data_IF_408967804718
#
_entry.id   IF_408967804718
#
_cell.length_a   1.000
_cell.length_b   1.000
_cell.length_c   1.000
_cell.angle_alpha   90.00
_cell.angle_beta   90.00
_cell.angle_gamma   90.00
#
_symmetry.space_group_name_H-M   'P 1'
#
loop_
_entity.id
_entity.type
_entity.pdbx_description
1 polymer ?
#
# COMPACT_ATOMS: atom_id res chain seq x y z
N UNK A 1 -27.58 -21.22 9.31
CA UNK A 1 -26.28 -21.32 8.88
C UNK A 1 -26.33 -20.84 7.31
N UNK A 2 -25.74 -19.48 6.92
CA UNK A 2 -25.91 -19.12 5.95
C UNK A 2 -24.59 -19.52 5.36
N UNK A 3 -25.09 -20.80 3.99
CA UNK A 3 -23.35 -20.90 3.45
C UNK A 3 -23.25 -19.71 2.33
N UNK A 4 -22.36 -19.46 2.17
CA UNK A 4 -21.71 -18.51 0.82
C UNK A 4 -22.43 -18.89 -0.57
N UNK A 5 -23.94 -17.98 -0.60
CA UNK A 5 -23.95 -18.71 -1.81
C UNK A 5 -23.89 -18.14 -3.32
N UNK A 6 -23.74 -18.58 -4.19
CA UNK A 6 -24.04 -17.89 -5.89
C UNK A 6 -24.08 -16.41 -5.74
N UNK A 7 -25.28 -16.32 -5.22
CA UNK A 7 -26.11 -15.12 -5.36
C UNK A 7 -25.21 -13.77 -4.29
N UNK A 8 -24.66 -14.17 -3.30
CA UNK A 8 -23.64 -13.14 -2.46
C UNK A 8 -22.08 -13.44 -3.13
N UNK A 9 -21.79 -13.97 -4.21
CA UNK A 9 -20.07 -13.70 -4.54
C UNK A 9 -20.70 -12.58 -6.09
N UNK A 10 -21.82 -12.84 -6.60
CA UNK A 10 -22.13 -11.96 -7.61
C UNK A 10 -22.66 -10.80 -7.11
N UNK A 11 -23.37 -10.44 -6.23
CA UNK A 11 -23.27 -9.02 -5.56
C UNK A 11 -22.39 -8.42 -4.94
N UNK A 12 -20.97 -9.49 -4.41
CA UNK A 12 -19.95 -8.51 -3.64
C UNK A 12 -18.72 -8.32 -4.91
N UNK A 13 -18.74 -9.31 -5.57
CA UNK A 13 -18.00 -9.48 -6.74
C UNK A 13 -17.11 -8.07 -7.40
N UNK A 14 -18.21 -7.46 -7.65
CA UNK A 14 -17.45 -6.33 -8.76
C UNK A 14 -16.94 -5.17 -7.24
N UNK A 15 -17.62 -4.76 -5.92
CA UNK A 15 -17.45 -4.17 -4.86
C UNK A 15 -15.96 -4.61 -4.47
N UNK A 16 -15.86 -6.02 -3.69
CA UNK A 16 -14.44 -6.41 -3.57
C UNK A 16 -13.27 -6.24 -4.21
N UNK A 17 -13.43 -6.30 -5.72
CA UNK A 17 -12.38 -5.89 -6.89
C UNK A 17 -12.15 -4.87 -6.66
N UNK A 18 -13.58 -4.03 -6.74
CA UNK A 18 -12.89 -2.34 -6.75
C UNK A 18 -11.74 -1.96 -5.22
N UNK A 19 -12.18 -2.56 -3.87
CA UNK A 19 -11.65 -1.79 -2.84
C UNK A 19 -10.28 -2.99 -2.92
N UNK A 20 -10.11 -4.16 -4.00
CA UNK A 20 -8.97 -4.66 -3.52
C UNK A 20 -7.67 -3.63 -4.56
N UNK A 21 -8.79 -3.36 -5.48
CA UNK A 21 -7.42 -2.34 -6.42
C UNK A 21 -7.49 -1.04 -5.43
N UNK A 22 -8.15 -0.51 -4.92
CA UNK A 22 -7.81 0.75 -4.24
C UNK A 22 -6.59 0.41 -3.35
N UNK A 23 -7.06 -0.96 -2.55
CA UNK A 23 -5.36 -1.40 -1.79
C UNK A 23 -4.27 -1.66 -2.91
N UNK A 24 -3.94 -2.31 -3.65
CA UNK A 24 -3.42 -2.54 -4.10
C UNK A 24 -2.42 -1.29 -4.85
N UNK A 25 -2.98 0.21 -5.09
CA UNK A 25 -2.60 1.33 -5.52
C UNK A 25 -1.82 2.22 -4.39
N UNK A 26 -2.51 1.62 -2.89
CA UNK A 26 -2.25 2.48 -1.73
C UNK A 26 -0.74 1.89 -1.21
N UNK A 27 -0.70 0.90 -1.61
CA UNK A 27 0.21 -0.22 -1.54
C UNK A 27 1.09 -1.10 -2.49
N UNK A 28 1.91 0.20 -3.04
CA UNK A 28 2.57 -0.24 -4.44
C UNK A 28 3.49 -1.23 -4.07
N UNK A 29 3.75 -2.11 -4.77
CA UNK A 29 4.88 -3.08 -4.69
C UNK A 29 4.63 -4.07 -3.41
N UNK A 30 3.99 -3.95 -2.66
CA UNK A 30 3.68 -5.19 -1.57
C UNK A 30 2.48 -6.06 -1.80
N UNK A 31 1.74 -5.60 -2.05
CA UNK A 31 0.24 -6.19 -2.68
C UNK A 31 -0.36 -5.84 -3.65
N UNK A 32 -0.88 -7.21 -4.97
CA UNK A 32 -1.48 -6.96 -5.84
C UNK A 32 -3.21 -6.83 -5.69
N UNK A 33 -3.75 -6.89 -6.90
CA UNK A 33 -5.31 -6.51 -6.68
C UNK A 33 -6.22 -8.07 -6.49
N UNK A 34 -5.39 -8.86 -7.12
CA UNK A 34 -5.90 -10.28 -6.96
C UNK A 34 -5.65 -10.74 -5.67
N UNK A 35 -4.36 -10.79 -5.19
CA UNK A 35 -3.99 -11.04 -3.98
C UNK A 35 -4.57 -10.43 -2.89
N UNK A 36 -4.65 -9.11 -2.85
CA UNK A 36 -6.03 -8.04 -1.93
C UNK A 36 -7.16 -8.79 -2.08
N UNK A 37 -7.55 -8.87 -3.11
CA UNK A 37 -9.31 -9.79 -3.78
C UNK A 37 -9.36 -10.82 -2.80
N UNK A 38 -8.64 -11.79 -2.98
CA UNK A 38 -8.19 -13.38 -2.24
C UNK A 38 -8.90 -13.25 -1.00
N UNK A 39 -7.60 -12.02 -0.14
CA UNK A 39 -7.43 -11.55 1.04
C UNK A 39 -8.93 -11.59 1.63
N UNK A 40 -9.72 -10.21 1.27
CA UNK A 40 -10.64 -9.98 1.54
C UNK A 40 -12.44 -11.07 1.38
N UNK A 41 -12.09 -11.67 0.39
CA UNK A 41 -12.53 -12.71 0.45
C UNK A 41 -12.40 -13.79 1.57
N UNK A 42 -11.03 -14.28 1.80
CA UNK A 42 -10.59 -15.28 2.78
C UNK A 42 -11.32 -14.45 4.01
N UNK A 43 -11.30 -13.38 4.42
CA UNK A 43 -11.51 -12.67 5.84
C UNK A 43 -13.31 -12.45 5.92
N UNK A 44 -14.13 -12.26 4.56
CA UNK A 44 -15.25 -12.51 4.69
C UNK A 44 -15.65 -13.68 4.73
N UNK A 45 -15.22 -14.94 4.07
CA UNK A 45 -15.70 -16.23 4.38
C UNK A 45 -15.45 -17.10 5.88
N UNK A 46 -13.99 -16.52 5.89
CA UNK A 46 -13.70 -16.64 8.03
C UNK A 46 -14.82 -16.23 9.21
N UNK A 47 -15.03 -14.92 8.54
CA UNK A 47 -15.61 -14.30 9.52
C UNK A 47 -17.40 -14.30 9.40
N UNK A 48 -17.52 -14.62 8.17
CA UNK A 48 -19.06 -15.19 7.78
C UNK A 48 -19.89 -14.04 7.73
N UNK A 49 -18.84 -12.71 7.31
CA UNK A 49 -20.10 -11.59 7.51
C UNK A 49 -20.67 -11.16 6.28
N UNK A 50 -20.85 -12.01 4.96
CA UNK A 50 -21.14 -11.51 3.52
C UNK A 50 -22.76 -11.02 3.75
N UNK A 51 -23.64 -11.84 4.77
CA UNK A 51 -24.93 -11.18 4.57
C UNK A 51 -25.23 -10.06 5.30
N UNK A 52 -24.32 -9.56 6.39
CA UNK A 52 -24.61 -7.91 6.90
C UNK A 52 -23.71 -7.33 5.93
N UNK A 53 -22.68 -7.23 5.14
CA UNK A 53 -22.10 -6.55 4.12
C UNK A 53 -23.47 -6.67 2.93
N UNK A 54 -23.91 -7.12 2.56
CA UNK A 54 -24.95 -7.23 1.48
C UNK A 54 -26.37 -6.09 2.19
N UNK A 55 -26.62 -6.35 3.41
CA UNK A 55 -27.29 -5.45 3.96
C UNK A 55 -27.25 -4.11 4.06
N UNK A 56 -25.68 -3.58 4.34
CA UNK A 56 -24.97 -2.62 4.55
C UNK A 56 -25.67 -1.26 3.44
N UNK A 57 -25.16 -0.12 3.33
CA UNK A 57 -25.56 0.93 2.13
C UNK A 57 -24.40 0.50 1.56
N UNK A 58 -24.57 1.09 0.26
CA UNK A 58 -23.13 0.61 -0.74
C UNK A 58 -22.08 1.37 -0.55
N UNK A 59 -21.97 2.68 -0.06
CA UNK A 59 -21.05 3.89 0.18
C UNK A 59 -20.23 3.08 1.97
N UNK A 60 -20.91 2.44 2.17
CA UNK A 60 -20.06 1.55 3.98
C UNK A 60 -19.86 0.48 3.64
N UNK A 61 -20.52 -0.78 2.80
CA UNK A 61 -20.12 -1.40 2.20
C UNK A 61 -18.82 -1.69 2.06
N UNK A 62 -18.20 -0.69 0.83
CA UNK A 62 -17.46 -0.23 0.35
C UNK A 62 -16.29 0.35 1.25
N UNK A 63 -16.34 0.72 2.14
CA UNK A 63 -15.81 1.28 3.17
C UNK A 63 -15.05 -0.02 3.74
N UNK A 64 -16.04 -0.51 4.35
CA UNK A 64 -16.14 -2.10 5.30
C UNK A 64 -14.93 -2.85 4.37
N UNK A 65 -15.09 -2.90 3.05
CA UNK A 65 -14.07 -3.91 2.00
C UNK A 65 -13.13 -3.22 2.12
N UNK A 66 -12.59 -2.40 2.02
CA UNK A 66 -11.34 -0.81 2.05
C UNK A 66 -10.66 -1.69 3.14
N UNK A 67 -11.16 -0.98 4.13
CA UNK A 67 -10.74 -0.95 5.79
C UNK A 67 -10.11 -2.72 6.00
N UNK A 68 -10.77 -3.37 5.54
CA UNK A 68 -10.53 -4.85 5.45
C UNK A 68 -9.13 -5.59 4.63
N UNK A 69 -8.96 -4.59 3.61
CA UNK A 69 -7.54 -5.14 2.37
C UNK A 69 -6.76 -4.39 3.23
N UNK A 70 -6.74 -2.61 3.41
CA UNK A 70 -5.50 -2.39 4.35
C UNK A 70 -5.54 -2.62 5.48
N UNK A 71 -5.88 -3.86 6.18
CA UNK A 71 -5.84 -4.29 7.42
C UNK A 71 -4.73 -5.57 7.27
N UNK A 72 -5.14 -5.81 6.41
CA UNK A 72 -4.05 -7.20 5.47
C UNK A 72 -2.88 -6.75 4.87
N UNK A 73 -2.83 -5.74 3.99
CA UNK A 73 -1.91 -5.21 3.43
C UNK A 73 -1.16 -4.63 4.56
N UNK A 74 -1.33 -3.96 5.58
CA UNK A 74 -0.28 -3.51 6.63
C UNK A 74 0.28 -4.92 7.54
N UNK A 75 -0.67 -6.27 7.97
CA UNK A 75 -0.10 -6.82 8.38
C UNK A 75 0.48 -7.77 7.12
N UNK A 76 0.76 -7.90 5.83
CA UNK A 76 1.98 -8.25 4.95
C UNK A 76 3.12 -7.63 5.12
N UNK A 77 3.16 -6.07 5.35
CA UNK A 77 4.35 -5.43 5.65
C UNK A 77 4.97 -5.88 6.49
N UNK A 78 4.20 -5.87 7.85
CA UNK A 78 4.61 -6.49 9.12
C UNK A 78 5.36 -7.47 9.01
N UNK A 79 5.24 -8.79 8.16
CA UNK A 79 5.49 -10.07 7.61
C UNK A 79 6.49 -10.04 6.88
N UNK A 80 6.61 -8.81 5.92
CA UNK A 80 7.90 -8.61 5.20
C UNK A 80 9.00 -7.81 5.88
N UNK A 81 8.28 -6.84 6.46
CA UNK A 81 9.98 -6.12 7.37
C UNK A 81 10.33 -6.99 8.25
N UNK A 82 9.63 -7.85 8.87
CA UNK A 82 9.89 -9.10 10.07
C UNK A 82 11.16 -9.54 9.20
N UNK A 83 10.92 -10.45 7.76
CA UNK A 83 11.40 -11.51 7.29
C UNK A 83 13.14 -10.65 6.49
N UNK A 84 12.32 -9.13 5.40
CA UNK A 84 13.61 -8.75 4.43
C UNK A 84 14.26 -7.78 5.28
N UNK A 85 13.46 -7.05 6.86
CA UNK A 85 14.33 -6.06 6.94
C UNK A 85 13.64 -4.76 6.53
N UNK A 86 13.17 -4.82 5.08
CA UNK A 86 12.75 -3.65 4.46
C UNK A 86 10.97 -3.20 5.26
N UNK A 87 11.00 -2.02 5.15
CA UNK A 87 9.73 -1.07 5.16
C UNK A 87 9.33 -0.60 3.88
N UNK A 88 8.01 -0.76 4.15
CA UNK A 88 7.26 -0.67 2.75
C UNK A 88 6.18 0.48 2.82
N UNK A 89 6.25 1.63 2.49
CA UNK A 89 5.61 2.99 3.04
C UNK A 89 4.08 2.74 1.37
N UNK A 90 2.74 2.76 2.47
CA UNK A 90 1.96 3.46 2.02
C UNK A 90 1.86 4.63 1.46
N UNK A 91 0.75 4.93 0.60
CA UNK A 91 0.47 6.27 0.24
C UNK A 91 -0.67 6.66 0.49
N UNK A 92 -1.21 6.35 2.02
CA UNK A 92 -2.28 7.01 3.49
C UNK A 92 -0.60 7.45 4.56
N UNK A 93 -0.03 6.48 4.22
CA UNK A 93 1.14 7.06 5.39
C UNK A 93 2.21 8.07 5.01
N UNK A 94 2.86 7.83 3.33
CA UNK A 94 3.35 9.19 2.89
C UNK A 94 2.54 10.35 3.09
N UNK A 95 1.39 10.52 3.08
CA UNK A 95 0.36 11.55 3.14
C UNK A 95 0.38 12.09 4.10
N UNK A 96 0.25 11.56 5.41
CA UNK A 96 -0.15 11.79 6.94
C UNK A 96 1.33 12.57 7.63
N UNK A 97 2.60 11.93 6.79
CA UNK A 97 3.33 12.61 6.78
C UNK A 97 4.17 13.86 6.47
N UNK A 98 3.08 14.24 4.66
CA UNK A 98 3.09 15.44 4.38
C UNK A 98 2.42 16.44 5.45
N UNK A 99 1.31 15.85 5.82
CA UNK A 99 0.27 16.11 7.04
C UNK A 99 0.98 17.31 7.78
N UNK A 100 2.07 16.49 8.69
CA UNK A 100 2.71 16.13 9.63
C UNK A 100 3.87 17.40 9.19
N UNK A 101 3.87 17.70 8.85
CA UNK A 101 5.27 18.89 8.34
C UNK A 101 6.06 18.39 7.63
N UNK A 102 6.63 17.13 7.08
CA UNK A 102 8.13 15.93 7.06
C UNK A 102 8.67 17.19 5.80
N UNK A 103 7.59 17.96 4.82
CA UNK A 103 8.34 19.41 4.42
C UNK A 103 9.52 20.28 5.00
N UNK A 104 8.88 20.71 6.09
CA UNK A 104 9.73 21.42 7.17
C UNK A 104 10.60 21.31 7.69
N UNK A 105 10.35 20.56 8.74
CA UNK A 105 11.35 19.80 9.39
C UNK A 105 12.87 18.96 9.11
N UNK A 106 13.96 20.15 9.13
CA UNK A 106 15.12 19.86 8.76
C UNK A 106 16.15 19.06 9.98
N UNK A 107 15.38 18.86 11.45
CA UNK A 107 15.66 17.81 12.00
C UNK A 107 15.59 16.80 12.61
N UNK A 108 14.62 16.14 11.77
CA UNK A 108 14.27 14.43 12.00
C UNK A 108 14.95 13.68 11.34
N UNK A 109 15.47 12.74 12.83
CA UNK A 109 16.72 11.56 12.14
C UNK A 109 16.43 10.56 11.76
N UNK A 110 14.71 10.71 11.64
CA UNK A 110 14.12 9.33 11.28
C UNK A 110 13.91 8.93 9.68
N UNK A 111 13.85 7.67 9.83
CA UNK A 111 14.57 6.82 8.72
C UNK A 111 13.80 7.50 7.06
N UNK A 112 12.68 7.59 7.85
CA UNK A 112 11.08 7.65 6.79
C UNK A 112 11.18 9.55 5.80
N UNK A 113 12.03 10.05 7.18
CA UNK A 113 12.13 11.25 7.08
C UNK A 113 13.12 11.67 6.10
N UNK A 114 14.18 11.08 6.42
CA UNK A 114 15.74 11.16 5.51
C UNK A 114 15.05 10.43 3.74
N UNK A 115 13.99 9.44 3.82
CA UNK A 115 13.80 8.61 2.80
C UNK A 115 13.26 9.45 1.99
N UNK A 116 11.73 10.41 2.65
CA UNK A 116 11.40 11.23 1.78
C UNK A 116 12.33 12.12 1.50
N UNK A 117 13.18 12.70 2.22
CA UNK A 117 13.97 13.51 1.52
C UNK A 117 14.80 13.70 -0.01
N UNK A 118 15.03 12.42 0.23
CA UNK A 118 15.72 11.90 -0.97
C UNK A 118 14.71 11.90 -2.04
N UNK A 119 14.05 11.09 -1.76
CA UNK A 119 12.16 10.61 -2.52
C UNK A 119 11.99 12.26 -3.52
N UNK A 120 11.50 13.25 -2.41
CA UNK A 120 11.15 14.31 -3.04
C UNK A 120 12.08 15.37 -4.12
N UNK A 121 13.39 14.85 -3.72
CA UNK A 121 14.69 15.75 -4.42
C UNK A 121 14.38 15.21 -5.63
N UNK A 122 14.26 14.09 -5.59
CA UNK A 122 14.24 13.13 -7.54
C UNK A 122 13.29 12.93 -8.25
N UNK A 123 12.04 13.83 -7.73
CA UNK A 123 10.59 13.92 -8.08
C UNK A 123 11.07 14.93 -9.05
N UNK A 124 9.59 14.68 -9.76
CA UNK A 124 9.49 15.61 -11.14
C UNK A 124 9.15 17.27 -10.65
N UNK A 125 9.47 18.25 -11.62
CA UNK A 125 9.19 19.75 -10.59
C UNK A 125 7.53 19.83 -10.44
N UNK A 126 6.94 19.45 -11.81
CA UNK A 126 5.38 19.47 -11.58
C UNK A 126 4.78 18.84 -10.30
N UNK A 127 4.77 17.62 -9.89
CA UNK A 127 5.04 16.68 -8.62
C UNK A 127 5.12 17.94 -7.38
N UNK A 128 6.52 18.27 -7.71
CA UNK A 128 7.44 19.42 -6.57
C UNK A 128 5.82 20.31 -5.90
N UNK A 129 6.47 20.77 -7.50
CA UNK A 129 5.12 22.18 -7.57
C UNK A 129 3.73 21.61 -6.63
N UNK A 130 3.28 20.77 -7.19
CA UNK A 130 2.13 20.26 -6.38
C UNK A 130 1.69 20.17 -4.87
N UNK A 131 2.91 19.04 -4.43
CA UNK A 131 2.89 19.05 -3.28
C UNK A 131 3.49 20.05 -1.96
N UNK A 132 4.03 21.16 -2.92
CA UNK A 132 4.64 22.29 -1.89
C UNK A 132 3.36 23.24 -1.94
N UNK A 133 2.52 23.58 -3.20
CA UNK A 133 1.40 24.40 -3.55
C UNK A 133 0.74 23.56 -2.41
N UNK A 134 0.03 22.73 -1.86
CA UNK A 134 -0.78 22.14 -1.05
C UNK A 134 -0.09 22.13 0.86
N UNK A 135 0.86 21.25 0.87
CA UNK A 135 1.45 21.05 2.18
C UNK A 135 2.55 21.97 2.67
N UNK A 136 3.50 22.70 1.95
CA UNK A 136 4.00 24.13 2.15
C UNK A 136 3.11 25.02 2.39
N UNK A 137 2.49 25.26 1.22
CA UNK A 137 1.67 27.23 0.95
C UNK A 137 0.51 26.58 1.83
N UNK A 138 -0.33 25.89 1.94
CA UNK A 138 -1.61 25.14 2.40
C UNK A 138 -2.40 25.98 1.79
N UNK A 139 -2.39 26.36 0.37
CA UNK A 139 -3.37 26.58 -0.34
C UNK A 139 -4.36 25.36 -1.27
N UNK A 140 -5.43 25.74 -1.32
CA UNK A 140 -6.13 24.98 -2.10
C UNK A 140 -6.10 24.71 -3.36
N UNK A 141 -6.33 23.09 -3.60
CA UNK A 141 -6.11 22.59 -4.77
C UNK A 141 -6.86 22.21 -5.41
N UNK A 142 -6.98 22.51 -6.76
CA UNK A 142 -8.00 22.16 -7.65
C UNK A 142 -7.81 20.90 -8.33
N UNK A 143 -6.87 20.70 -8.77
CA UNK A 143 -6.73 19.05 -9.55
C UNK A 143 -6.13 17.96 -8.42
N UNK A 144 -7.11 17.58 -7.49
CA UNK A 144 -7.13 16.56 -6.89
C UNK A 144 -6.34 15.31 -7.46
N UNK A 145 -6.78 15.07 -8.39
CA UNK A 145 -6.16 14.14 -9.45
C UNK A 145 -4.53 14.15 -9.61
N UNK A 146 -4.22 15.13 -9.63
CA UNK A 146 -2.72 15.58 -9.87
C UNK A 146 -2.06 15.40 -9.05
N UNK A 147 -2.77 15.68 -7.65
CA UNK A 147 -1.88 15.84 -6.16
C UNK A 147 -2.20 14.17 -5.91
N UNK A 148 -2.88 13.52 -6.29
CA UNK A 148 -3.18 12.25 -5.74
C UNK A 148 -1.89 11.34 -6.76
N UNK A 149 -1.53 11.59 -7.98
CA UNK A 149 -0.56 10.89 -8.69
C UNK A 149 0.77 11.44 -8.18
N UNK A 150 0.92 12.87 -7.85
CA UNK A 150 2.45 13.30 -7.00
C UNK A 150 2.36 12.79 -5.88
N UNK A 151 2.07 12.38 -4.62
CA UNK A 151 1.45 11.30 -3.52
C UNK A 151 2.54 9.52 -4.18
N UNK A 152 1.34 9.35 -5.11
CA UNK A 152 1.94 8.11 -5.35
C UNK A 152 3.74 7.68 -6.07
N UNK A 153 3.59 8.52 -6.90
CA UNK A 153 5.10 9.06 -7.27
C UNK A 153 6.02 9.07 -6.32
N UNK A 154 5.54 9.97 -5.44
CA UNK A 154 6.67 10.36 -3.79
C UNK A 154 6.58 8.90 -3.30
N UNK A 155 5.34 7.81 -3.19
CA UNK A 155 5.54 7.12 -2.40
C UNK A 155 7.18 5.62 -2.94
N UNK A 156 6.26 5.79 -4.24
CA UNK A 156 7.28 4.57 -4.89
C UNK A 156 8.80 5.42 -5.04
N UNK A 157 9.10 6.74 -5.00
CA UNK A 157 10.64 7.02 -4.68
C UNK A 157 10.86 6.80 -3.11
N UNK A 158 10.03 6.72 -2.62
CA UNK A 158 10.51 6.67 -0.96
C UNK A 158 11.23 5.00 -0.63
N UNK A 159 10.04 4.23 -1.18
CA UNK A 159 9.49 2.71 -1.11
C UNK A 159 11.67 2.15 -2.15
N UNK A 160 12.07 3.07 -2.97
CA UNK A 160 13.14 2.77 -4.30
C UNK A 160 14.58 3.04 -3.00
N UNK A 161 14.29 4.18 -2.33
CA UNK A 161 15.15 4.84 -1.71
C UNK A 161 15.47 3.99 -0.61
N UNK A 162 14.68 3.58 0.53
CA UNK A 162 14.99 2.79 1.37
C UNK A 162 15.17 1.32 0.50
N UNK A 163 14.64 0.54 0.16
CA UNK A 163 15.39 -0.31 -0.92
C UNK A 163 16.81 -0.30 -1.31
N UNK A 164 17.38 0.96 -1.95
CA UNK A 164 19.06 1.45 -2.34
C UNK A 164 19.57 1.11 -0.82
N UNK A 165 19.43 2.00 0.15
CA UNK A 165 19.87 2.67 1.22
C UNK A 165 20.39 1.03 2.01
N UNK A 166 18.89 0.09 2.14
CA UNK A 166 19.82 -0.91 2.60
C UNK A 166 20.55 -1.94 2.25
N UNK A 167 20.88 -1.95 0.75
CA UNK A 167 21.40 -2.91 -0.18
C UNK A 167 23.05 -2.17 -0.34
N UNK A 168 23.12 -0.81 0.18
CA UNK A 168 24.59 -0.07 0.32
C UNK A 168 25.46 -0.48 1.92
N UNK A 169 24.38 -0.68 2.65
CA UNK A 169 24.39 -1.06 4.13
C UNK A 169 24.76 -2.41 4.37
N UNK A 170 23.99 -3.57 3.49
CA UNK A 170 24.81 -4.68 3.57
C UNK A 170 25.31 -5.37 2.75
N UNK A 171 26.82 -5.17 3.09
CA UNK A 171 27.87 -5.64 2.88
C UNK A 171 27.84 -7.43 2.51
N UNK A 172 28.79 -7.85 1.37
CA UNK A 172 28.69 -8.99 0.79
C UNK A 172 28.63 -11.01 2.53
N UNK A 173 28.43 -10.43 3.44
CA UNK A 173 28.38 -11.08 4.89
C UNK A 173 26.98 -11.16 5.73
N UNK A 174 26.33 -10.36 5.18
CA UNK A 174 25.38 -9.79 6.42
C UNK A 174 23.64 -10.94 5.39
N UNK A 175 23.64 -11.74 4.27
CA UNK A 175 22.80 -11.98 3.63
C UNK A 175 22.21 -13.00 4.63
N UNK A 176 21.28 -13.32 5.34
CA UNK A 176 20.39 -14.32 5.70
C UNK A 176 20.24 -15.10 4.04
N UNK A 177 20.55 -16.60 4.25
CA UNK A 177 19.80 -17.33 3.73
C UNK A 177 18.38 -17.51 3.86
N UNK A 178 17.49 -16.88 2.33
CA UNK A 178 16.13 -17.43 2.37
C UNK A 178 16.34 -19.16 2.25
N UNK A 179 15.94 -19.73 2.89
CA UNK A 179 15.83 -21.18 2.27
C UNK A 179 15.09 -21.07 0.60
N UNK A 180 15.42 -21.69 -0.48
CA UNK A 180 14.72 -21.82 -1.50
C UNK A 180 13.48 -22.37 -1.40
N UNK A 181 12.71 -22.77 -0.29
CA UNK A 181 11.43 -23.10 -0.23
C UNK A 181 10.62 -21.89 -0.09
N UNK A 182 10.89 -20.69 0.23
CA UNK A 182 10.22 -19.53 0.72
C UNK A 182 10.06 -18.62 -0.53
N UNK A 183 11.61 -18.86 -1.43
CA UNK A 183 11.40 -17.64 -2.49
C UNK A 183 10.64 -18.78 -3.94
N UNK A 184 10.16 -19.93 -3.69
CA UNK A 184 9.44 -20.71 -4.37
C UNK A 184 7.66 -20.08 -3.93
N UNK A 185 7.39 -19.96 -2.79
CA UNK A 185 6.39 -19.49 -2.40
C UNK A 185 5.82 -17.95 -3.33
N UNK A 186 6.72 -17.62 -2.81
CA UNK A 186 6.68 -15.57 -3.69
C UNK A 186 6.90 -15.90 -5.18
N UNK A 187 7.66 -16.98 -5.64
CA UNK A 187 7.55 -16.88 -7.24
C UNK A 187 6.41 -17.63 -7.58
N UNK A 188 6.49 -18.55 -6.92
CA UNK A 188 4.77 -19.31 -7.60
C UNK A 188 3.43 -18.17 -8.12
N UNK A 189 3.27 -17.20 -7.31
CA UNK A 189 2.21 -16.41 -7.45
C UNK A 189 2.48 -15.09 -8.82
N UNK A 190 3.94 -15.39 -9.69
CA UNK A 190 4.51 -14.47 -10.31
C UNK A 190 4.38 -15.05 -11.99
N UNK A 191 4.38 -16.65 -12.35
CA UNK A 191 4.29 -16.12 -13.31
C UNK A 191 3.29 -18.36 -13.69
N UNK A 192 2.45 -18.53 -14.23
CA UNK A 192 1.77 -19.16 -15.13
C UNK A 192 1.54 -18.64 -16.43
N UNK A 193 2.28 -19.22 -17.48
CA UNK A 193 1.94 -19.31 -18.93
C UNK A 193 1.64 -20.73 -19.62
N UNK A 194 0.80 -20.53 -20.47
CA UNK A 194 0.40 -22.25 -20.71
C UNK A 194 1.08 -22.71 -21.57
#
# INVERSE_FOLDING_TARGET
>A
MSDLTEDHINALQQEVTSAARTVANDWPGLIDADDAAQEIWHQILTDRIADDLIEMGPRLRMKALTTIGHRKASQYRTDYEHFSGQYMYGTSEVRDLLEEGALLDEACMDSAYIDLRFAFADLSLTHVRMLEHRYLRELPVTDTKALTRAIDALTERMNRHHRRRRAEHEGPGSRRVISNAHAQAITRNAYQPS
#
